data_IF_183914884892
#
_entry.id   IF_183914884892
#
_cell.length_a   1.000
_cell.length_b   1.000
_cell.length_c   1.000
_cell.angle_alpha   90.00
_cell.angle_beta   90.00
_cell.angle_gamma   90.00
#
_symmetry.space_group_name_H-M   'P 1'
#
loop_
_entity.id
_entity.type
_entity.pdbx_description
1 polymer ?
#
# COMPACT_ATOMS: atom_id res chain seq x y z
N UNK A 1 -25.20 -31.53 -90.97
CA UNK A 1 -24.14 -31.24 -89.71
C UNK A 1 -23.67 -32.22 -89.26
N UNK A 2 -22.92 -32.86 -89.54
CA UNK A 2 -21.88 -33.94 -89.07
C UNK A 2 -21.80 -34.34 -87.78
N UNK A 3 -21.75 -36.00 -86.87
CA UNK A 3 -21.45 -35.64 -85.36
C UNK A 3 -20.06 -35.59 -84.93
N UNK A 4 -19.44 -35.46 -86.18
CA UNK A 4 -17.99 -34.40 -85.69
C UNK A 4 -18.18 -33.16 -85.47
N UNK A 5 -18.92 -32.66 -86.44
CA UNK A 5 -19.34 -30.57 -86.03
C UNK A 5 -20.17 -30.48 -85.03
N UNK A 6 -20.62 -31.22 -84.79
CA UNK A 6 -22.06 -31.25 -83.19
C UNK A 6 -21.17 -31.48 -81.82
N UNK A 7 -19.77 -32.46 -82.05
CA UNK A 7 -18.69 -33.16 -81.18
C UNK A 7 -18.10 -31.76 -81.15
N UNK A 8 -17.23 -30.96 -81.85
CA UNK A 8 -16.47 -30.11 -82.17
C UNK A 8 -17.00 -28.39 -81.04
N UNK A 9 -18.37 -28.36 -81.50
CA UNK A 9 -19.73 -27.31 -80.85
C UNK A 9 -19.66 -27.42 -79.60
N UNK A 10 -19.80 -28.62 -79.39
CA UNK A 10 -20.26 -29.16 -77.71
C UNK A 10 -18.96 -28.90 -76.85
N UNK A 11 -17.74 -29.74 -77.66
CA UNK A 11 -16.58 -28.71 -76.47
C UNK A 11 -16.14 -27.60 -76.59
N UNK A 12 -16.16 -26.63 -77.62
CA UNK A 12 -15.88 -25.53 -77.80
C UNK A 12 -16.78 -24.63 -76.56
N UNK A 13 -18.02 -25.29 -76.30
CA UNK A 13 -19.17 -24.73 -75.53
C UNK A 13 -18.53 -24.97 -73.93
N UNK A 14 -18.60 -25.93 -73.78
CA UNK A 14 -17.73 -26.62 -72.72
C UNK A 14 -16.91 -25.92 -72.20
N UNK A 15 -15.61 -25.93 -73.04
CA UNK A 15 -14.79 -25.15 -73.23
C UNK A 15 -14.75 -23.30 -72.16
N UNK A 16 -15.88 -22.70 -72.94
CA UNK A 16 -16.15 -21.52 -72.42
C UNK A 16 -16.74 -21.50 -71.19
N UNK A 17 -17.71 -22.30 -71.33
CA UNK A 17 -18.42 -22.62 -69.76
C UNK A 17 -17.57 -22.88 -68.98
N UNK A 18 -16.70 -23.76 -68.51
CA UNK A 18 -15.39 -23.97 -67.90
C UNK A 18 -14.36 -22.78 -67.27
N UNK A 19 -14.24 -22.25 -68.11
CA UNK A 19 -13.57 -20.71 -67.96
C UNK A 19 -14.23 -19.77 -67.54
N UNK A 20 -15.41 -19.90 -67.88
CA UNK A 20 -16.27 -18.71 -67.40
C UNK A 20 -16.81 -19.16 -65.59
N UNK A 21 -17.04 -20.09 -65.50
CA UNK A 21 -16.77 -21.03 -64.23
C UNK A 21 -15.51 -20.70 -63.19
N UNK A 22 -14.31 -21.36 -63.87
CA UNK A 22 -13.11 -20.87 -62.89
C UNK A 22 -13.24 -19.28 -62.99
N UNK A 23 -13.34 -18.36 -63.64
CA UNK A 23 -13.54 -17.19 -63.07
C UNK A 23 -13.90 -16.79 -61.80
N UNK A 24 -15.43 -16.90 -61.96
CA UNK A 24 -16.57 -16.94 -60.97
C UNK A 24 -16.02 -17.01 -59.55
N UNK A 25 -15.39 -18.68 -59.59
CA UNK A 25 -14.99 -19.05 -58.28
C UNK A 25 -13.76 -18.39 -57.51
N UNK A 26 -12.67 -18.15 -58.62
CA UNK A 26 -11.70 -17.26 -57.91
C UNK A 26 -11.80 -15.69 -58.06
N UNK A 27 -13.04 -15.12 -58.61
CA UNK A 27 -13.82 -14.10 -57.44
C UNK A 27 -14.24 -14.44 -56.18
N UNK A 28 -14.85 -14.98 -56.22
CA UNK A 28 -15.84 -15.36 -54.93
C UNK A 28 -14.86 -15.95 -53.81
N UNK A 29 -13.87 -16.83 -53.95
CA UNK A 29 -12.43 -17.02 -53.21
C UNK A 29 -11.85 -15.67 -52.70
N UNK A 30 -11.52 -14.81 -53.50
CA UNK A 30 -11.08 -13.41 -53.60
C UNK A 30 -11.82 -12.55 -52.56
N UNK A 31 -13.04 -12.39 -53.03
CA UNK A 31 -13.89 -11.85 -52.42
C UNK A 31 -14.00 -12.23 -50.96
N UNK A 32 -14.21 -13.23 -50.51
CA UNK A 32 -14.11 -13.92 -49.10
C UNK A 32 -13.07 -13.97 -48.18
N UNK A 33 -11.75 -13.61 -48.74
CA UNK A 33 -10.71 -13.64 -48.08
C UNK A 33 -10.80 -12.28 -47.83
N UNK A 34 -11.23 -10.98 -48.36
CA UNK A 34 -11.07 -9.92 -48.43
C UNK A 34 -12.29 -9.23 -47.42
N UNK A 35 -13.11 -9.73 -47.38
CA UNK A 35 -14.28 -9.08 -46.59
C UNK A 35 -14.81 -9.20 -44.91
N UNK A 36 -13.68 -10.11 -44.24
CA UNK A 36 -13.58 -9.73 -43.20
C UNK A 36 -12.61 -10.94 -42.43
N UNK A 37 -11.65 -10.90 -42.33
CA UNK A 37 -11.01 -11.89 -41.01
C UNK A 37 -10.28 -10.47 -40.11
N UNK A 38 -10.67 -11.08 -38.96
CA UNK A 38 -10.34 -10.69 -37.69
C UNK A 38 -9.61 -11.55 -36.20
N UNK A 39 -8.87 -11.17 -35.89
CA UNK A 39 -7.91 -12.33 -35.13
C UNK A 39 -8.26 -11.52 -33.31
N UNK A 40 -9.06 -12.54 -32.38
CA UNK A 40 -8.81 -12.06 -31.10
C UNK A 40 -7.26 -12.42 -30.67
N UNK A 41 -6.91 -11.91 -29.83
CA UNK A 41 -6.10 -11.74 -28.75
C UNK A 41 -5.62 -13.47 -28.48
N UNK A 42 -7.13 -14.22 -27.80
CA UNK A 42 -7.44 -15.37 -27.63
C UNK A 42 -7.38 -16.56 -28.90
N UNK A 43 -6.85 -15.98 -30.22
CA UNK A 43 -6.53 -16.99 -31.02
C UNK A 43 -4.96 -17.15 -30.80
N UNK A 44 -4.16 -16.77 -30.38
CA UNK A 44 -2.82 -17.13 -29.61
C UNK A 44 -3.19 -18.25 -28.72
N UNK A 45 -2.74 -19.56 -28.80
CA UNK A 45 -2.46 -21.05 -28.31
C UNK A 45 -0.85 -21.38 -28.08
N UNK A 46 -0.38 -20.68 -28.29
CA UNK A 46 1.25 -20.83 -28.24
C UNK A 46 2.13 -19.71 -29.15
N UNK A 47 3.55 -20.19 -28.67
CA UNK A 47 4.56 -19.30 -29.36
C UNK A 47 4.63 -18.08 -28.83
N UNK A 48 5.38 -16.87 -29.19
CA UNK A 48 6.07 -15.65 -28.33
C UNK A 48 5.55 -14.72 -29.31
N UNK A 49 5.17 -13.59 -28.65
CA UNK A 49 4.79 -12.33 -28.91
C UNK A 49 5.52 -11.28 -29.05
N UNK A 50 5.79 -10.56 -29.98
CA UNK A 50 7.34 -9.77 -30.28
C UNK A 50 6.68 -8.53 -28.67
N UNK A 51 7.40 -8.16 -27.48
CA UNK A 51 7.31 -6.82 -26.87
C UNK A 51 6.44 -5.84 -27.54
N UNK A 52 7.16 -4.95 -28.55
CA UNK A 52 6.23 -4.00 -28.98
C UNK A 52 4.96 -4.36 -29.35
N UNK A 53 4.10 -5.34 -29.67
CA UNK A 53 2.71 -5.26 -30.30
C UNK A 53 1.79 -5.98 -28.48
N UNK A 54 2.81 -6.05 -27.07
CA UNK A 54 1.84 -5.69 -26.27
C UNK A 54 2.13 -4.68 -25.52
N UNK A 55 0.87 -4.21 -25.02
CA UNK A 55 0.68 -2.98 -24.31
C UNK A 55 1.10 -3.04 -23.26
N UNK A 56 2.87 -1.81 -22.83
CA UNK A 56 3.62 -2.26 -21.83
C UNK A 56 4.10 -1.04 -21.02
N UNK A 57 3.94 -0.77 -19.23
CA UNK A 57 4.15 -0.13 -18.63
C UNK A 57 3.53 0.08 -17.31
N UNK A 58 3.13 0.91 -16.67
CA UNK A 58 3.16 0.76 -15.16
C UNK A 58 1.24 1.04 -14.81
N UNK A 59 0.60 1.35 -16.13
CA UNK A 59 -0.50 1.42 -15.57
C UNK A 59 -1.26 -0.02 -15.59
N UNK A 60 -2.52 0.42 -14.59
CA UNK A 60 -3.40 -0.76 -14.56
C UNK A 60 -3.85 -1.83 -16.34
N UNK A 61 -3.59 -1.23 -17.12
CA UNK A 61 -3.69 -1.50 -18.37
C UNK A 61 -2.64 -2.18 -19.51
N UNK A 62 -1.44 -2.00 -18.74
CA UNK A 62 -0.23 -2.10 -19.09
C UNK A 62 0.38 -3.55 -18.72
N UNK A 63 1.29 -4.30 -19.20
CA UNK A 63 2.14 -5.27 -18.32
C UNK A 63 3.32 -4.54 -18.67
N UNK A 64 4.05 -4.71 -17.08
CA UNK A 64 5.65 -4.40 -16.17
C UNK A 64 6.51 -5.26 -17.45
N UNK A 65 7.32 -4.48 -18.21
CA UNK A 65 8.56 -5.10 -18.81
C UNK A 65 9.63 -5.68 -17.89
N UNK A 66 9.72 -6.71 -17.87
CA UNK A 66 10.68 -7.55 -16.74
C UNK A 66 9.94 -7.77 -15.67
N UNK A 67 11.00 -8.59 -14.61
CA UNK A 67 10.48 -8.82 -13.46
C UNK A 67 9.70 -7.81 -12.68
N UNK A 68 8.71 -7.62 -12.19
CA UNK A 68 8.16 -7.12 -11.14
C UNK A 68 7.74 -7.45 -9.79
N UNK A 69 8.96 -7.56 -9.52
CA UNK A 69 9.80 -7.86 -8.17
C UNK A 69 8.56 -6.51 -7.52
N UNK A 70 7.45 -6.59 -6.71
CA UNK A 70 6.76 -5.81 -6.03
C UNK A 70 7.88 -5.12 -4.53
N UNK A 71 8.11 -3.61 -5.23
CA UNK A 71 8.98 -3.11 -3.93
C UNK A 71 8.13 -2.54 -3.04
N UNK A 72 7.59 -4.02 -2.27
CA UNK A 72 7.32 -3.39 -0.46
C UNK A 72 8.90 -3.40 -0.12
N UNK A 73 8.98 -2.07 0.35
CA UNK A 73 10.08 -1.61 0.78
C UNK A 73 10.38 -2.90 1.62
N UNK A 74 12.15 -2.67 0.49
CA UNK A 74 13.46 -3.44 1.42
C UNK A 74 13.05 -4.14 2.91
N UNK A 75 12.23 -5.62 2.55
CA UNK A 75 12.35 -5.85 4.08
C UNK A 75 13.49 -5.60 5.37
N UNK A 76 14.37 -5.12 4.62
CA UNK A 76 15.51 -4.72 5.79
C UNK A 76 15.18 -3.50 6.31
N UNK A 77 14.35 -2.72 5.39
CA UNK A 77 13.82 -1.28 6.42
C UNK A 77 12.65 -1.95 6.72
N UNK A 78 11.65 -2.31 6.44
CA UNK A 78 10.39 -2.71 6.71
C UNK A 78 10.65 -3.22 8.09
N UNK A 79 11.30 -4.73 8.15
CA UNK A 79 11.67 -5.86 9.23
C UNK A 79 12.17 -4.40 10.46
N UNK A 80 13.66 -3.69 9.86
CA UNK A 80 14.41 -2.68 10.58
C UNK A 80 13.04 -1.66 11.55
N UNK A 81 12.23 -1.51 10.53
CA UNK A 81 11.39 -0.59 11.26
C UNK A 81 10.11 -1.12 12.23
N UNK A 82 9.92 -2.21 11.67
CA UNK A 82 8.87 -3.12 12.47
C UNK A 82 9.53 -3.59 13.57
N UNK A 83 10.69 -4.09 13.90
CA UNK A 83 11.43 -4.21 14.60
C UNK A 83 11.75 -3.21 15.72
N UNK A 84 11.82 -1.88 15.15
CA UNK A 84 12.39 -0.84 15.72
C UNK A 84 10.83 -0.16 16.28
N UNK A 85 9.76 -0.54 16.15
CA UNK A 85 8.48 -0.25 16.19
C UNK A 85 7.90 -1.66 17.51
N UNK A 86 8.57 -2.76 18.00
CA UNK A 86 8.47 -3.66 18.05
C UNK A 86 9.18 -4.37 19.51
N UNK A 87 9.92 -3.58 19.29
CA UNK A 87 10.90 -3.82 20.62
C UNK A 87 11.09 -2.66 21.80
N UNK A 88 10.64 -3.10 23.35
CA UNK A 88 10.50 -2.32 24.01
C UNK A 88 12.34 -2.23 24.85
N UNK A 89 12.33 -1.35 25.22
CA UNK A 89 11.43 0.19 25.15
C UNK A 89 12.19 0.69 23.80
N UNK A 90 10.06 1.53 23.38
CA UNK A 90 10.63 2.24 22.38
C UNK A 90 11.33 3.70 22.49
N UNK A 91 12.07 4.27 21.79
CA UNK A 91 12.45 5.89 21.60
C UNK A 91 11.52 6.79 20.64
N UNK A 92 11.43 7.93 21.15
CA UNK A 92 10.72 8.78 20.47
C UNK A 92 11.18 10.50 20.97
N UNK A 93 11.47 10.76 20.18
CA UNK A 93 12.21 12.73 20.26
C UNK A 93 11.03 13.45 19.83
N UNK A 94 11.04 14.37 21.09
CA UNK A 94 9.99 15.12 20.73
C UNK A 94 10.68 16.36 20.62
N UNK A 95 10.02 17.45 19.61
CA UNK A 95 10.85 18.63 19.01
C UNK A 95 9.68 19.75 19.23
N UNK A 96 8.34 19.20 19.20
CA UNK A 96 7.03 19.90 18.70
C UNK A 96 5.90 19.96 19.96
N UNK A 97 5.30 21.28 20.01
CA UNK A 97 4.69 21.56 21.02
C UNK A 97 3.53 20.71 21.21
N UNK A 98 3.21 19.48 20.21
CA UNK A 98 2.16 18.47 20.28
C UNK A 98 3.04 17.51 19.30
N UNK A 99 2.60 16.10 20.04
CA UNK A 99 3.35 14.78 19.67
C UNK A 99 2.43 13.31 20.11
N UNK A 100 2.07 12.43 18.98
CA UNK A 100 1.50 11.49 19.27
C UNK A 100 2.47 10.44 19.68
N UNK A 101 2.13 9.66 20.52
CA UNK A 101 3.06 8.78 21.04
C UNK A 101 2.56 7.17 21.40
N UNK A 102 2.59 6.37 19.95
CA UNK A 102 2.44 5.36 19.81
C UNK A 102 2.79 4.58 20.75
N UNK A 103 2.18 4.09 21.69
CA UNK A 103 2.38 2.93 23.06
C UNK A 103 2.65 1.36 22.61
N UNK A 104 2.13 1.21 21.34
CA UNK A 104 2.15 -0.13 20.78
C UNK A 104 1.09 -1.26 21.56
N UNK A 105 1.36 -2.71 21.32
CA UNK A 105 1.40 -3.84 21.90
C UNK A 105 2.38 -3.98 22.85
N UNK A 106 3.43 -3.53 23.06
CA UNK A 106 4.82 -3.30 24.14
C UNK A 106 4.54 -2.33 25.28
N UNK A 107 3.94 -1.59 25.25
CA UNK A 107 3.29 -0.30 26.52
C UNK A 107 4.62 0.03 26.96
N UNK A 108 5.53 0.12 27.19
CA UNK A 108 6.64 1.00 27.60
C UNK A 108 7.44 1.52 26.50
N UNK A 109 7.26 3.20 26.60
CA UNK A 109 7.87 4.04 25.50
C UNK A 109 8.90 5.12 26.37
N UNK A 110 10.08 5.28 25.86
CA UNK A 110 10.75 6.13 26.42
C UNK A 110 10.87 7.70 25.26
N UNK A 111 10.60 8.65 26.14
CA UNK A 111 10.55 9.83 25.14
C UNK A 111 11.37 11.21 25.46
N UNK A 112 12.43 11.21 24.61
CA UNK A 112 13.18 12.90 24.73
C UNK A 112 12.64 13.86 24.64
N UNK A 113 12.15 15.19 24.95
CA UNK A 113 11.90 16.19 24.58
C UNK A 113 13.18 17.33 24.61
N UNK A 114 13.43 17.72 23.44
CA UNK A 114 14.31 18.02 23.25
C UNK A 114 14.30 20.05 23.32
N UNK A 115 13.59 20.61 22.83
CA UNK A 115 13.68 21.61 22.51
C UNK A 115 12.43 22.84 22.96
N UNK A 116 11.23 22.03 22.80
CA UNK A 116 10.22 22.99 23.26
C UNK A 116 10.26 23.10 24.92
N UNK A 117 9.73 24.05 25.65
CA UNK A 117 9.48 24.22 27.10
C UNK A 117 8.04 23.62 27.74
N UNK A 118 6.98 23.66 26.86
CA UNK A 118 6.07 22.62 26.65
C UNK A 118 6.17 21.27 25.80
N UNK A 119 5.31 20.43 26.32
CA UNK A 119 4.33 19.88 25.24
C UNK A 119 3.23 18.87 25.54
N UNK A 120 2.66 18.22 24.74
CA UNK A 120 1.47 17.27 24.78
C UNK A 120 1.52 16.44 24.06
N UNK A 121 1.56 15.24 24.79
CA UNK A 121 1.99 14.19 24.45
C UNK A 121 0.65 13.29 24.49
N UNK A 122 0.22 12.85 23.36
CA UNK A 122 -1.29 12.10 23.43
C UNK A 122 -0.72 10.62 22.96
N UNK A 123 -0.95 9.92 24.22
CA UNK A 123 -0.91 8.26 23.49
C UNK A 123 -1.85 7.84 22.40
N UNK A 124 -1.16 7.05 21.76
CA UNK A 124 -1.84 6.41 20.35
C UNK A 124 -1.90 5.10 20.71
N UNK A 125 -2.57 4.02 20.13
CA UNK A 125 -2.79 2.27 20.02
C UNK A 125 -2.53 1.81 20.59
N UNK A 126 -2.32 1.98 22.09
CA UNK A 126 -2.86 1.15 23.60
C UNK A 126 -3.67 0.30 23.04
N UNK A 127 -3.40 -1.18 23.54
CA UNK A 127 -4.46 -1.88 23.83
C UNK A 127 -5.15 -2.02 25.40
N UNK A 128 -6.72 -2.33 24.95
CA UNK A 128 -7.74 -2.33 26.05
C UNK A 128 -7.15 -2.97 27.71
N UNK A 129 -6.60 -2.35 28.75
CA UNK A 129 -7.10 -3.29 29.88
C UNK A 129 -5.76 -2.96 29.81
N UNK A 130 -4.45 -2.96 29.42
CA UNK A 130 -3.26 -2.81 29.43
C UNK A 130 -2.34 -1.53 30.03
N UNK A 131 -1.72 -1.33 30.90
CA UNK A 131 -1.17 -0.74 31.36
C UNK A 131 0.61 -0.22 30.49
N UNK A 132 0.51 1.30 30.28
CA UNK A 132 2.11 1.26 29.15
C UNK A 132 2.48 2.67 30.36
N UNK A 133 3.72 2.65 30.27
CA UNK A 133 4.79 3.28 31.07
C UNK A 133 5.41 4.24 29.62
N UNK A 134 5.44 5.74 30.33
CA UNK A 134 6.17 6.74 29.29
C UNK A 134 6.97 7.45 30.28
N UNK A 135 8.39 7.11 29.79
CA UNK A 135 9.63 7.63 30.33
C UNK A 135 9.93 8.68 29.57
N UNK A 136 9.61 10.34 30.33
CA UNK A 136 9.94 11.20 29.46
C UNK A 136 11.29 11.97 29.76
N UNK A 137 12.07 11.93 29.09
CA UNK A 137 13.33 12.80 29.45
C UNK A 137 13.28 14.30 29.30
N UNK A 138 13.56 15.05 30.10
CA UNK A 138 14.01 16.06 29.69
C UNK A 138 15.31 17.06 29.50
N UNK A 139 15.42 16.87 28.17
CA UNK A 139 17.12 17.38 27.70
C UNK A 139 17.55 18.96 27.98
N UNK A 140 18.52 18.88 28.51
CA UNK A 140 19.89 19.61 29.17
C UNK A 140 19.45 20.70 29.15
N UNK A 141 19.63 22.04 30.07
CA UNK A 141 19.56 23.43 29.65
C UNK A 141 18.34 23.94 30.33
N UNK A 142 16.58 23.30 30.20
CA UNK A 142 15.64 24.04 30.78
C UNK A 142 14.81 22.85 31.13
N UNK A 143 13.84 23.38 32.40
CA UNK A 143 12.72 22.45 32.67
C UNK A 143 11.62 22.20 31.96
N UNK A 144 11.51 21.41 31.71
CA UNK A 144 10.35 21.10 30.26
C UNK A 144 8.87 20.69 30.98
N UNK A 145 7.44 21.37 30.86
CA UNK A 145 6.56 21.23 31.12
C UNK A 145 6.13 19.83 30.08
N UNK A 146 5.34 18.42 30.71
CA UNK A 146 5.03 17.74 29.75
C UNK A 146 3.57 17.59 30.35
N UNK A 147 2.31 16.82 29.61
CA UNK A 147 1.36 17.15 29.47
C UNK A 147 0.59 15.65 28.43
N UNK A 148 0.20 14.64 29.54
CA UNK A 148 -0.44 14.21 28.51
C UNK A 148 -2.22 14.65 27.96
N UNK A 149 -2.06 14.68 26.67
CA UNK A 149 -3.28 15.02 25.65
C UNK A 149 -4.32 14.27 25.68
N UNK A 150 -5.31 14.24 24.84
CA UNK A 150 -6.59 13.51 24.07
C UNK A 150 -7.81 13.24 25.63
N UNK A 151 -7.58 14.53 26.52
CA UNK A 151 -8.28 14.29 27.74
C UNK A 151 -8.57 13.02 28.74
N UNK A 152 -7.62 12.83 29.06
CA UNK A 152 -7.63 11.36 30.08
C UNK A 152 -8.54 11.40 31.11
N UNK A 153 -9.09 10.08 31.51
CA UNK A 153 -9.45 9.97 32.80
C UNK A 153 -8.27 10.46 33.62
N UNK A 154 -8.33 10.67 34.74
CA UNK A 154 -7.26 10.84 36.23
C UNK A 154 -7.60 10.02 36.74
N UNK A 155 -6.55 9.56 37.59
CA UNK A 155 -6.31 8.49 38.62
C UNK A 155 -6.66 9.25 40.07
N UNK A 156 -7.48 8.13 40.86
CA UNK A 156 -7.29 9.31 42.44
C UNK A 156 -6.39 9.61 43.11
N UNK A 157 -6.51 10.99 43.29
CA UNK A 157 -5.14 11.76 43.90
C UNK A 157 -4.48 12.62 42.69
N UNK A 158 -4.91 12.46 41.31
CA UNK A 158 -4.23 12.99 40.19
C UNK A 158 -4.81 14.65 39.72
N UNK A 159 -4.82 15.76 40.21
CA UNK A 159 -5.17 16.42 39.82
C UNK A 159 -4.76 17.52 38.41
N UNK A 160 -3.70 16.91 37.99
CA UNK A 160 -3.44 17.25 36.52
C UNK A 160 -2.64 16.06 35.79
N UNK A 161 -3.08 15.83 34.57
CA UNK A 161 -2.13 14.89 34.04
C UNK A 161 -1.04 15.93 33.05
N UNK A 162 -0.38 16.09 34.03
CA UNK A 162 0.77 17.02 33.96
C UNK A 162 2.16 17.03 34.94
N UNK A 163 3.54 17.06 34.28
CA UNK A 163 4.64 17.00 34.96
C UNK A 163 5.40 18.27 34.92
N UNK A 164 5.76 19.06 35.29
CA UNK A 164 7.02 19.66 35.02
C UNK A 164 8.70 18.81 35.64
N UNK A 165 9.39 18.78 34.69
CA UNK A 165 10.34 17.99 34.75
C UNK A 165 11.39 18.52 34.70
N UNK A 166 12.53 18.52 35.60
CA UNK A 166 13.33 19.82 35.75
C UNK A 166 14.34 19.19 34.33
N UNK A 167 15.41 19.90 34.19
CA UNK A 167 16.68 19.46 32.53
C UNK A 167 17.64 18.63 33.34
N UNK A 168 17.78 17.42 33.13
CA UNK A 168 18.13 15.94 32.59
C UNK A 168 17.18 15.60 33.35
N UNK A 169 16.43 15.70 33.99
CA UNK A 169 15.24 14.74 34.63
C UNK A 169 14.30 13.70 33.88
N UNK A 170 14.20 12.89 34.73
CA UNK A 170 13.00 11.62 33.87
C UNK A 170 11.41 12.29 34.32
N UNK A 171 10.91 11.84 33.80
CA UNK A 171 9.34 12.20 34.35
C UNK A 171 8.64 10.43 33.99
N UNK A 172 8.04 10.04 34.94
CA UNK A 172 7.12 8.71 34.78
C UNK A 172 5.76 9.23 34.27
N UNK A 173 4.96 8.83 33.32
CA UNK A 173 3.50 8.51 33.24
C UNK A 173 3.09 6.79 33.21
N UNK A 174 2.49 6.73 34.19
CA UNK A 174 1.81 5.70 33.99
C UNK A 174 0.19 5.26 33.83
N UNK A 175 -0.08 5.29 32.16
CA UNK A 175 -1.22 4.89 31.71
C UNK A 175 -2.31 3.94 31.36
N UNK A 176 -3.09 3.90 31.80
CA UNK A 176 -3.95 2.52 31.34
C UNK A 176 -5.22 2.89 30.21
N UNK A 177 -4.96 2.30 29.62
CA UNK A 177 -5.92 2.13 28.16
C UNK A 177 -7.54 1.14 28.53
N UNK A 178 -8.34 2.52 28.54
CA UNK A 178 -10.08 1.69 28.62
C UNK A 178 -10.82 2.40 27.76
N UNK A 179 -11.42 1.40 26.64
CA UNK A 179 -12.61 1.93 26.27
C UNK A 179 -13.81 1.83 26.70
N UNK A 180 -14.11 2.01 28.20
CA UNK A 180 -15.36 2.05 28.53
C UNK A 180 -14.90 3.72 29.70
N UNK A 181 -15.83 4.58 28.35
CA UNK A 181 -16.42 5.86 28.94
C UNK A 181 -15.73 7.30 27.84
N UNK A 182 -16.04 8.00 27.96
CA UNK A 182 -15.27 9.05 27.01
C UNK A 182 -14.41 9.71 26.53
N UNK A 183 -13.31 8.95 27.64
CA UNK A 183 -11.71 9.28 27.43
C UNK A 183 -11.31 7.52 27.34
N UNK A 184 -10.45 7.50 26.34
CA UNK A 184 -9.93 6.09 25.59
C UNK A 184 -8.75 5.71 26.62
N UNK A 185 -8.42 5.91 27.44
CA UNK A 185 -7.30 5.86 28.61
C UNK A 185 -7.49 6.68 29.99
N UNK A 186 -6.87 6.51 31.01
CA UNK A 186 -6.55 7.16 32.38
C UNK A 186 -4.91 7.36 32.55
N UNK A 187 -4.47 8.16 33.47
CA UNK A 187 -3.49 8.46 33.95
C UNK A 187 -3.20 8.22 35.23
N UNK A 188 -2.82 6.88 35.53
CA UNK A 188 -2.91 6.62 37.07
C UNK A 188 -2.18 6.95 37.74
N UNK A 189 -0.43 7.38 37.13
CA UNK A 189 0.29 8.07 38.07
C UNK A 189 0.65 8.52 37.10
N UNK A 190 1.86 10.19 37.30
CA UNK A 190 2.40 10.68 37.08
C UNK A 190 3.54 11.63 38.15
N UNK A 191 4.56 11.22 38.53
CA UNK A 191 5.92 11.38 39.34
C UNK A 191 7.00 11.52 38.55
N UNK A 192 8.05 12.32 39.16
CA UNK A 192 10.01 12.56 38.59
C UNK A 192 10.36 10.98 39.35
N UNK A 193 11.47 10.15 38.57
CA UNK A 193 11.86 9.29 38.87
C UNK A 193 13.22 9.87 39.62
N UNK A 194 13.44 9.52 40.30
CA UNK A 194 15.00 9.56 41.53
C UNK A 194 16.21 9.43 40.89
#
# INVERSE_FOLDING_TARGET
MSLASAVAALASRLATELNTLRGEMAAGLTGKANSSHTHGAGDVTSGTLAVARVPTGTSGTTVALGNHTHSYLDQSAGDARYRQHNQAPRTLTVSTSTANADVGAAGDLQITVSTVTSTTITPTNGQNGRTCVIDVTAASGATRTVIIGGSPKKGEGISAAQLAIPAGGIGRFVIRYTTLGSAAYSVDSCYLVA
#
